data_IF_617371191522
#
_entry.id   IF_617371191522
#
_cell.length_a   1.000
_cell.length_b   1.000
_cell.length_c   1.000
_cell.angle_alpha   90.00
_cell.angle_beta   90.00
_cell.angle_gamma   90.00
#
_symmetry.space_group_name_H-M   'P 1'
#
loop_
_entity.id
_entity.type
_entity.pdbx_description
1 polymer ?
#
# COMPACT_ATOMS: atom_id res chain seq x y z
N UNK A 1 -6.34 -2.95 -33.91
CA UNK A 1 -5.87 -4.28 -33.86
C UNK A 1 -5.67 -4.66 -32.10
N UNK A 2 -6.90 -5.20 -32.13
CA UNK A 2 -7.50 -6.47 -30.48
C UNK A 2 -6.38 -7.78 -30.73
N UNK A 3 -5.24 -7.35 -30.63
CA UNK A 3 -4.66 -8.76 -29.99
C UNK A 3 -5.53 -9.72 -28.95
N UNK A 4 -6.03 -10.64 -29.56
CA UNK A 4 -6.52 -11.82 -28.73
C UNK A 4 -5.37 -13.15 -28.72
N UNK A 5 -4.31 -12.93 -28.43
CA UNK A 5 -3.70 -13.83 -27.85
C UNK A 5 -3.06 -14.02 -26.36
N UNK A 6 -4.03 -14.77 -25.67
CA UNK A 6 -3.97 -15.02 -24.81
C UNK A 6 -2.48 -15.88 -24.01
N UNK A 7 -1.45 -14.84 -23.79
CA UNK A 7 -0.28 -15.61 -23.31
C UNK A 7 -0.27 -16.39 -22.41
N UNK A 8 0.37 -17.52 -22.46
CA UNK A 8 0.65 -18.12 -21.48
C UNK A 8 1.76 -17.73 -20.40
N UNK A 9 1.32 -17.60 -18.92
CA UNK A 9 2.56 -16.60 -18.33
C UNK A 9 2.91 -17.95 -17.07
N UNK A 10 3.88 -17.63 -16.79
CA UNK A 10 4.58 -18.58 -15.72
C UNK A 10 5.27 -17.59 -14.66
N UNK A 11 5.61 -17.63 -13.49
CA UNK A 11 6.83 -17.23 -12.92
C UNK A 11 8.26 -17.73 -13.12
N UNK A 12 8.90 -16.96 -13.60
CA UNK A 12 10.04 -17.19 -13.50
C UNK A 12 11.13 -17.37 -12.75
N UNK A 13 11.79 -18.66 -11.94
CA UNK A 13 12.41 -19.39 -11.57
C UNK A 13 13.85 -18.80 -11.69
N UNK A 14 14.83 -18.51 -11.32
CA UNK A 14 16.34 -18.87 -11.18
C UNK A 14 16.87 -20.01 -10.82
N UNK A 15 17.70 -20.86 -12.28
CA UNK A 15 17.75 -22.29 -11.82
C UNK A 15 18.74 -22.42 -10.84
N UNK A 16 18.64 -23.46 -9.74
CA UNK A 16 19.69 -23.72 -8.73
C UNK A 16 19.30 -22.79 -7.43
N UNK A 17 18.88 -21.46 -7.77
CA UNK A 17 18.32 -20.62 -6.64
C UNK A 17 17.57 -21.56 -5.79
N UNK A 18 17.90 -22.12 -5.10
CA UNK A 18 16.54 -22.42 -3.82
C UNK A 18 16.32 -21.24 -2.75
N UNK A 19 15.14 -21.45 -2.06
CA UNK A 19 15.06 -20.59 -1.09
C UNK A 19 15.59 -20.49 0.44
N UNK A 20 15.66 -19.52 1.15
CA UNK A 20 16.87 -19.64 2.16
C UNK A 20 16.40 -20.80 2.82
N UNK A 21 17.54 -21.50 3.38
CA UNK A 21 17.10 -22.72 3.78
C UNK A 21 16.24 -22.69 5.18
N UNK A 22 15.67 -23.34 6.09
CA UNK A 22 14.98 -23.76 7.07
C UNK A 22 15.67 -23.62 8.41
N UNK A 23 16.84 -24.00 8.30
CA UNK A 23 17.62 -23.87 9.34
C UNK A 23 18.49 -23.03 9.97
N UNK A 24 18.49 -22.06 8.81
CA UNK A 24 19.00 -20.54 9.12
C UNK A 24 18.70 -20.20 10.12
N UNK A 25 19.66 -18.88 10.69
CA UNK A 25 18.94 -18.05 11.93
C UNK A 25 18.08 -16.56 11.42
N UNK A 26 17.55 -16.90 9.95
CA UNK A 26 16.73 -16.14 9.96
C UNK A 26 14.93 -16.20 11.07
N UNK A 27 14.23 -14.83 11.07
CA UNK A 27 12.98 -14.93 11.92
C UNK A 27 11.87 -15.85 10.99
N UNK A 28 10.99 -16.28 11.35
CA UNK A 28 10.03 -17.11 10.66
C UNK A 28 8.80 -16.30 10.30
N UNK A 29 8.90 -14.88 10.81
CA UNK A 29 8.35 -14.27 10.34
C UNK A 29 8.68 -13.35 8.60
N UNK A 30 9.70 -13.39 8.24
CA UNK A 30 10.94 -13.56 7.12
C UNK A 30 10.52 -14.62 6.12
N UNK A 31 11.11 -15.78 7.13
CA UNK A 31 10.40 -17.00 5.84
C UNK A 31 9.29 -16.98 5.72
N UNK A 32 8.01 -16.90 6.25
CA UNK A 32 7.08 -16.76 6.23
C UNK A 32 6.59 -15.28 4.32
N UNK A 33 6.84 -14.56 5.05
CA UNK A 33 7.38 -13.35 4.01
C UNK A 33 8.01 -13.76 2.49
N UNK A 34 8.82 -14.58 2.68
CA UNK A 34 9.48 -15.50 0.94
C UNK A 34 8.12 -16.12 0.92
N UNK A 35 7.25 -17.12 1.53
CA UNK A 35 6.26 -17.41 0.88
C UNK A 35 5.52 -16.89 0.21
N UNK A 36 4.74 -15.91 1.19
CA UNK A 36 3.68 -15.01 0.77
C UNK A 36 4.11 -14.26 -0.26
N UNK A 37 5.41 -13.51 -0.40
CA UNK A 37 5.77 -12.54 -2.01
C UNK A 37 5.85 -13.20 -2.96
N UNK A 38 6.28 -14.88 -3.17
CA UNK A 38 6.46 -15.87 -3.94
C UNK A 38 4.67 -15.96 -4.85
N UNK A 39 3.92 -16.44 -3.67
CA UNK A 39 2.66 -15.90 -3.74
C UNK A 39 1.86 -15.09 -4.56
N UNK A 40 2.27 -13.89 -4.05
CA UNK A 40 1.72 -13.02 -4.53
C UNK A 40 2.34 -12.40 -6.03
N UNK A 41 3.24 -12.67 -6.84
CA UNK A 41 3.92 -12.74 -7.49
C UNK A 41 3.38 -13.92 -8.35
N UNK A 42 3.10 -15.42 -8.26
CA UNK A 42 2.56 -15.79 -9.14
C UNK A 42 1.26 -15.64 -9.15
N UNK A 43 -0.34 -14.71 -8.13
CA UNK A 43 -1.35 -14.77 -8.18
C UNK A 43 -0.99 -13.45 -9.25
N UNK A 44 -0.32 -12.91 -9.33
CA UNK A 44 -0.02 -11.21 -10.30
C UNK A 44 0.35 -12.19 -11.85
N UNK A 45 1.00 -13.22 -11.91
CA UNK A 45 1.38 -13.50 -13.24
C UNK A 45 1.13 -14.53 -13.70
N UNK A 46 0.24 -15.58 -13.04
CA UNK A 46 0.22 -17.17 -13.63
C UNK A 46 -0.62 -17.14 -14.34
N UNK A 47 -0.67 -17.79 -15.39
CA UNK A 47 -2.25 -18.43 -15.90
C UNK A 47 -2.36 -19.65 -15.58
N UNK A 48 -2.04 -19.88 -14.74
CA UNK A 48 -2.28 -21.45 -13.82
C UNK A 48 -1.31 -21.33 -12.20
N UNK A 49 -2.34 -20.74 -11.44
CA UNK A 49 -1.76 -20.46 -10.31
C UNK A 49 -1.92 -21.96 -9.34
N UNK A 50 -2.62 -22.95 -9.36
CA UNK A 50 -2.96 -23.92 -8.79
C UNK A 50 -1.28 -25.25 -9.18
N UNK A 51 -1.25 -24.70 -10.43
CA UNK A 51 0.42 -25.38 -11.05
C UNK A 51 1.11 -24.66 -9.82
N UNK A 52 1.69 -23.47 -10.60
CA UNK A 52 2.79 -22.51 -9.15
C UNK A 52 2.62 -22.85 -8.08
N UNK A 53 1.69 -22.88 -7.34
CA UNK A 53 1.23 -23.44 -5.60
C UNK A 53 2.41 -24.23 -5.75
N UNK A 54 1.51 -25.49 -6.36
CA UNK A 54 2.20 -26.81 -6.20
C UNK A 54 4.25 -27.12 -6.59
N UNK A 55 4.42 -26.36 -7.34
CA UNK A 55 5.85 -26.30 -7.30
C UNK A 55 6.41 -24.99 -6.89
N UNK A 56 5.52 -23.98 -6.15
CA UNK A 56 5.95 -23.41 -5.17
C UNK A 56 6.34 -24.52 -3.74
N UNK A 57 5.78 -25.07 -3.57
CA UNK A 57 5.44 -25.86 -2.39
C UNK A 57 6.54 -26.77 -2.24
N UNK A 58 7.02 -27.60 -3.42
CA UNK A 58 8.03 -28.34 -3.81
C UNK A 58 9.55 -27.60 -3.19
N UNK A 59 9.25 -26.34 -4.05
CA UNK A 59 10.59 -25.77 -3.55
C UNK A 59 10.89 -25.32 -2.28
N UNK A 60 10.31 -25.11 -1.42
CA UNK A 60 10.03 -24.42 -0.17
C UNK A 60 10.51 -26.14 0.92
N UNK A 61 9.78 -27.04 0.43
CA UNK A 61 10.35 -28.59 0.56
C UNK A 61 11.16 -28.89 1.23
N UNK A 62 12.45 -28.41 -0.80
CA UNK A 62 13.45 -29.02 -0.94
C UNK A 62 14.49 -28.27 -0.18
N UNK A 63 14.12 -27.18 0.36
CA UNK A 63 14.77 -25.87 1.18
C UNK A 63 14.64 -26.21 2.25
N UNK A 64 13.94 -27.61 2.87
CA UNK A 64 14.08 -27.93 4.14
C UNK A 64 12.60 -27.49 5.57
N UNK A 65 11.83 -27.04 4.53
CA UNK A 65 10.56 -26.44 5.26
C UNK A 65 9.63 -26.84 5.90
N UNK A 66 9.20 -27.26 6.94
CA UNK A 66 8.42 -28.35 7.13
C UNK A 66 6.84 -27.85 7.09
N UNK A 67 6.17 -29.18 5.82
CA UNK A 67 4.60 -29.21 5.44
C UNK A 67 3.85 -28.16 5.69
N UNK A 68 3.96 -28.57 7.21
CA UNK A 68 2.84 -27.50 8.03
C UNK A 68 2.80 -26.19 7.97
N UNK A 69 4.01 -25.58 8.18
CA UNK A 69 3.97 -24.36 8.04
C UNK A 69 3.50 -23.34 6.84
N UNK A 70 4.36 -24.64 5.51
CA UNK A 70 4.25 -24.33 4.19
C UNK A 70 2.43 -24.41 4.09
N UNK A 71 2.04 -25.27 4.71
CA UNK A 71 0.53 -25.49 4.02
C UNK A 71 -0.75 -24.63 4.82
N UNK A 72 0.06 -24.26 6.00
CA UNK A 72 -0.82 -22.98 6.71
C UNK A 72 -0.52 -21.51 5.94
N UNK A 73 0.79 -21.29 5.83
CA UNK A 73 0.97 -19.89 4.57
C UNK A 73 0.28 -20.08 3.73
N UNK A 74 -0.10 -20.76 3.06
CA UNK A 74 -0.64 -20.97 1.91
C UNK A 74 -2.44 -20.94 1.90
N UNK A 75 -2.94 -21.36 2.87
CA UNK A 75 -4.05 -21.45 3.14
C UNK A 75 -4.60 -20.11 4.12
N UNK A 76 -3.37 -19.63 4.48
CA UNK A 76 -4.01 -17.83 5.18
C UNK A 76 -3.94 -17.20 4.03
N UNK A 77 -3.10 -17.61 3.34
CA UNK A 77 -2.93 -16.75 1.74
C UNK A 77 -4.24 -16.17 1.11
N UNK A 78 -4.58 -17.67 0.69
CA UNK A 78 -5.67 -18.06 -0.14
C UNK A 78 -7.10 -17.88 0.60
N UNK A 79 -6.85 -17.72 1.86
CA UNK A 79 -8.49 -17.12 2.41
C UNK A 79 -8.22 -15.48 3.15
N UNK A 80 -7.41 -14.50 2.92
CA UNK A 80 -7.32 -13.52 3.19
C UNK A 80 -7.37 -12.60 1.68
N UNK A 81 -9.28 -12.28 2.60
CA UNK A 81 -9.97 -11.51 1.10
C UNK A 81 -9.79 -10.01 1.66
N UNK A 82 -8.02 -9.84 1.96
CA UNK A 82 -7.54 -7.99 1.40
C UNK A 82 -7.41 -8.06 0.13
N UNK A 83 -8.19 -7.91 -0.53
CA UNK A 83 -8.18 -6.83 -2.13
C UNK A 83 -6.68 -5.94 -1.60
N UNK A 84 -5.65 -6.31 -3.04
CA UNK A 84 -4.57 -5.44 -3.27
C UNK A 84 -5.46 -4.03 -3.02
N UNK A 85 -4.20 -3.60 -1.78
CA UNK A 85 -4.45 -2.06 -1.34
C UNK A 85 -3.99 -1.63 -2.26
N UNK A 86 -4.80 -0.36 -2.59
CA UNK A 86 -4.18 0.48 -3.76
C UNK A 86 -3.13 0.89 -3.41
N UNK A 87 -2.03 0.73 -4.12
CA UNK A 87 -0.74 1.93 -4.28
C UNK A 87 -0.50 2.62 -3.69
N UNK A 88 -1.50 3.68 -4.21
CA UNK A 88 -1.65 4.73 -4.16
C UNK A 88 -3.28 5.07 -3.47
N UNK A 89 -3.97 5.66 -2.21
CA UNK A 89 -4.93 5.63 -2.04
C UNK A 89 -5.48 6.63 -2.63
N UNK A 90 -6.60 6.36 -3.26
CA UNK A 90 -7.85 7.04 -3.96
C UNK A 90 -7.98 8.42 -3.54
N UNK A 91 -8.15 8.74 -2.23
CA UNK A 91 -8.04 10.17 -1.91
C UNK A 91 -6.72 11.01 -2.45
N UNK A 92 -5.34 11.04 -2.79
CA UNK A 92 -4.34 11.58 -3.09
C UNK A 92 -5.06 12.31 -4.33
N UNK A 93 -6.04 11.68 -5.65
CA UNK A 93 -6.66 12.35 -6.52
C UNK A 93 -7.74 12.88 -6.69
N UNK A 94 -8.35 12.81 -5.60
CA UNK A 94 -10.00 12.97 -5.39
C UNK A 94 -9.50 14.55 -5.28
N UNK A 95 -10.10 15.47 -6.19
CA UNK A 95 -10.32 17.19 -6.18
C UNK A 95 -10.61 17.67 -5.44
N UNK A 96 -9.80 18.59 -4.03
CA UNK A 96 -10.15 18.80 -2.59
C UNK A 96 -10.73 20.46 -2.75
N UNK A 97 -11.64 20.41 -2.11
CA UNK A 97 -12.68 21.55 -2.51
C UNK A 97 -11.48 22.71 -1.69
N UNK A 98 -11.87 23.88 -2.09
CA UNK A 98 -11.10 25.07 -2.01
C UNK A 98 -11.75 25.83 -0.93
N UNK A 99 -11.44 26.21 0.68
CA UNK A 99 -12.07 27.15 1.03
C UNK A 99 -11.23 28.32 1.59
N UNK A 100 -11.96 29.34 1.52
CA UNK A 100 -11.34 30.96 1.33
C UNK A 100 -11.95 31.47 2.90
N UNK A 101 -10.82 32.14 3.70
CA UNK A 101 -11.24 33.19 4.82
C UNK A 101 -10.10 34.39 4.41
N UNK A 102 -11.62 35.34 4.44
CA UNK A 102 -10.70 36.92 4.69
C UNK A 102 -10.71 37.01 5.77
N UNK A 103 -9.70 37.22 5.89
CA UNK A 103 -8.47 37.92 7.66
C UNK A 103 -8.11 39.18 7.47
N UNK A 104 -8.32 40.32 7.95
CA UNK A 104 -7.08 41.66 8.48
C UNK A 104 -5.62 40.87 9.13
N UNK A 105 -4.88 41.71 8.58
CA UNK A 105 -3.82 41.35 8.43
C UNK A 105 -3.05 41.92 10.00
N UNK A 106 -3.18 41.27 11.22
CA UNK A 106 -2.17 41.75 12.23
C UNK A 106 -1.76 40.14 12.60
N UNK A 107 -0.34 40.69 13.16
CA UNK A 107 0.73 39.64 13.98
C UNK A 107 -0.32 38.69 14.87
N UNK A 108 -1.30 39.11 15.44
CA UNK A 108 -2.06 37.90 16.42
C UNK A 108 -2.81 37.53 15.83
N UNK A 109 -3.62 38.02 14.64
CA UNK A 109 -4.74 37.25 13.69
C UNK A 109 -3.83 36.06 13.26
N UNK A 110 -2.55 36.23 12.65
CA UNK A 110 -1.42 35.34 11.63
C UNK A 110 -1.28 34.34 12.81
N UNK A 111 -1.18 34.57 13.81
CA UNK A 111 -0.34 33.37 14.99
C UNK A 111 -1.67 31.92 14.95
N UNK A 112 -2.60 33.06 15.33
CA UNK A 112 -4.21 32.23 15.54
C UNK A 112 -4.71 31.81 14.50
N UNK A 113 -4.22 32.45 13.38
CA UNK A 113 -5.18 31.26 12.51
C UNK A 113 -4.17 30.32 12.28
N UNK A 114 -3.26 30.11 11.96
CA UNK A 114 -2.27 29.22 11.62
C UNK A 114 -3.02 27.92 12.69
N UNK A 115 -2.99 27.77 13.85
CA UNK A 115 -3.88 27.48 14.77
C UNK A 115 -5.17 26.72 14.29
N UNK A 116 -5.58 27.77 13.73
CA UNK A 116 -7.15 27.62 13.54
C UNK A 116 -7.20 26.39 12.62
N UNK A 117 -6.38 26.93 11.52
CA UNK A 117 -6.31 25.68 9.98
C UNK A 117 -6.24 24.76 10.37
N UNK A 118 -4.91 24.21 11.23
CA UNK A 118 -4.49 23.15 11.38
C UNK A 118 -5.49 22.09 12.81
N UNK A 119 -6.59 22.91 13.20
CA UNK A 119 -7.82 22.08 14.41
C UNK A 119 -8.44 22.14 13.04
N UNK A 120 -9.33 23.10 11.63
CA UNK A 120 -10.10 22.53 10.95
C UNK A 120 -9.09 21.58 9.87
N UNK A 121 -8.28 21.57 9.57
CA UNK A 121 -7.59 20.10 8.73
C UNK A 121 -7.73 18.88 9.66
N UNK A 122 -7.27 18.82 11.08
CA UNK A 122 -7.84 17.95 11.85
C UNK A 122 -9.31 17.20 11.78
N UNK A 123 -10.10 18.61 11.94
CA UNK A 123 -11.62 18.19 11.90
C UNK A 123 -11.88 17.68 10.65
N UNK A 124 -11.39 18.07 9.49
CA UNK A 124 -12.33 17.25 8.19
C UNK A 124 -11.34 16.35 7.51
N UNK A 125 -10.41 15.71 8.50
CA UNK A 125 -9.39 14.73 7.54
C UNK A 125 -8.66 14.88 6.51
N UNK A 126 -8.66 16.23 6.28
CA UNK A 126 -7.88 17.01 5.00
C UNK A 126 -8.71 16.88 4.07
N UNK A 127 -9.70 16.67 4.19
CA UNK A 127 -10.78 16.54 2.99
C UNK A 127 -10.87 18.22 2.34
N UNK A 128 -10.31 19.05 2.87
CA UNK A 128 -10.54 20.72 1.95
C UNK A 128 -9.01 21.28 1.95
N UNK A 129 -9.26 22.19 1.35
CA UNK A 129 -7.57 23.17 1.31
C UNK A 129 -8.63 24.30 2.03
N UNK A 130 -8.13 25.00 3.03
CA UNK A 130 -8.35 25.96 3.81
C UNK A 130 -7.39 27.20 3.80
N UNK A 131 -7.65 28.32 2.94
CA UNK A 131 -6.43 29.17 2.10
C UNK A 131 -6.99 30.91 2.82
N UNK A 132 -5.63 31.31 3.59
CA UNK A 132 -6.27 32.31 4.30
C UNK A 132 -6.03 33.50 3.58
N UNK A 133 -6.62 34.74 2.90
CA UNK A 133 -6.66 35.54 2.43
C UNK A 133 -6.70 37.09 3.49
N UNK A 134 -5.16 37.41 3.38
CA UNK A 134 -4.50 38.41 4.48
C UNK A 134 -5.35 39.95 3.68
N UNK A 135 -5.87 40.70 4.61
CA UNK A 135 -6.48 41.78 4.06
C UNK A 135 -5.69 43.17 4.76
N UNK A 136 -4.61 43.63 4.05
CA UNK A 136 -3.64 44.65 4.35
C UNK A 136 -3.82 45.90 4.55
N UNK A 137 -5.20 46.16 3.78
CA UNK A 137 -5.87 47.85 4.27
C UNK A 137 -5.89 48.22 6.29
N UNK A 138 -5.52 49.38 6.10
CA UNK A 138 -5.91 50.05 7.48
C UNK A 138 -7.29 49.98 7.87
N UNK A 139 -8.14 49.05 8.69
CA UNK A 139 -9.21 49.21 9.60
C UNK A 139 -8.87 50.73 10.00
N UNK A 140 -9.51 51.91 9.48
CA UNK A 140 -10.30 53.10 10.39
C UNK A 140 -11.41 52.55 11.07
N UNK A 141 -11.50 52.65 12.71
CA UNK A 141 -12.82 52.50 12.82
C UNK A 141 -13.42 54.07 13.04
N UNK A 142 -14.24 54.33 12.87
CA UNK A 142 -15.05 55.78 12.82
C UNK A 142 -15.44 56.14 14.49
#
# INVERSE_FOLDING_TARGET
FSYTNKFNCSVFKKPGKLPTHWKSEGPTKWKRNCITGALHRAKRISTDFDKDIKTLETSFINAGYPKRFISHTINNFLNDSSQDDNLIPNFLFEERKKVFFKLPFCGKNEKLSETFIEKLNKFTNFNFIFIILWQTRQIKSL
#
